data_IF_147686590314
#
_entry.id   IF_147686590314
#
_cell.length_a   1.000
_cell.length_b   1.000
_cell.length_c   1.000
_cell.angle_alpha   90.00
_cell.angle_beta   90.00
_cell.angle_gamma   90.00
#
_symmetry.space_group_name_H-M   'P 1'
#
loop_
_entity.id
_entity.type
_entity.pdbx_description
1 polymer ?
#
# COMPACT_ATOMS: atom_id res chain seq x y z
N UNK A 1 -9.15 -18.86 0.83
CA UNK A 1 -8.22 -17.37 0.35
C UNK A 1 -8.42 -16.40 1.23
N UNK A 2 -7.91 -15.30 2.53
CA UNK A 2 -6.90 -15.21 2.62
C UNK A 2 -6.65 -14.78 3.92
N UNK A 3 -5.97 -15.06 4.79
CA UNK A 3 -5.62 -14.58 6.29
C UNK A 3 -4.82 -13.19 6.34
N UNK A 4 -4.17 -12.92 5.04
CA UNK A 4 -3.71 -11.35 5.53
C UNK A 4 -4.82 -10.17 5.32
N UNK A 5 -5.58 -10.82 4.78
CA UNK A 5 -6.64 -9.58 3.92
C UNK A 5 -7.88 -9.42 5.56
N UNK A 6 -7.93 -10.43 6.27
CA UNK A 6 -8.40 -10.69 7.42
C UNK A 6 -7.66 -9.61 8.20
N UNK A 7 -6.74 -9.62 8.40
CA UNK A 7 -5.47 -8.70 9.48
C UNK A 7 -5.78 -7.39 9.27
N UNK A 8 -6.01 -6.76 8.10
CA UNK A 8 -6.89 -5.65 7.70
C UNK A 8 -8.45 -5.18 8.28
N UNK A 9 -8.46 -4.51 9.80
CA UNK A 9 -9.43 -3.90 9.79
C UNK A 9 -10.60 -2.83 9.17
N UNK A 10 -10.75 -4.13 7.90
CA UNK A 10 -12.29 -3.33 7.04
C UNK A 10 -12.90 -4.60 6.46
N UNK A 11 -13.87 -4.68 5.94
CA UNK A 11 -15.03 -4.99 5.30
C UNK A 11 -14.64 -5.17 3.81
N UNK A 12 -13.91 -6.66 3.68
CA UNK A 12 -13.35 -7.06 2.52
C UNK A 12 -14.36 -8.39 2.15
N UNK A 13 -14.75 -8.25 0.96
CA UNK A 13 -15.50 -9.68 0.39
C UNK A 13 -14.17 -9.84 -0.56
N UNK A 14 -14.19 -11.55 -0.08
CA UNK A 14 -12.99 -11.97 -0.66
C UNK A 14 -13.81 -12.22 -2.63
N UNK A 15 -14.68 -12.55 -2.58
CA UNK A 15 -15.47 -13.18 -3.49
C UNK A 15 -16.07 -12.37 -4.42
N UNK A 16 -16.10 -11.12 -4.04
CA UNK A 16 -16.80 -9.60 -4.43
C UNK A 16 -15.45 -8.79 -5.18
N UNK A 17 -14.62 -8.53 -4.24
CA UNK A 17 -13.87 -7.35 -4.35
C UNK A 17 -12.42 -8.23 -4.86
N UNK A 18 -11.89 -9.77 -4.81
CA UNK A 18 -10.84 -9.57 -5.40
C UNK A 18 -11.36 -10.48 -6.62
N UNK A 19 -10.36 -10.35 -7.30
CA UNK A 19 -9.88 -10.72 -8.67
C UNK A 19 -8.59 -11.79 -8.57
N UNK A 20 -8.12 -12.28 -9.79
CA UNK A 20 -7.20 -13.29 -10.54
C UNK A 20 -5.89 -13.07 -8.76
N UNK A 21 -5.15 -14.68 -8.72
CA UNK A 21 -4.03 -14.37 -7.43
C UNK A 21 -3.37 -15.73 -7.33
N UNK A 22 -2.27 -15.36 -7.88
CA UNK A 22 -1.41 -16.02 -8.04
C UNK A 22 0.54 -15.81 -7.33
N UNK A 23 1.09 -16.88 -6.67
CA UNK A 23 2.27 -16.34 -6.38
C UNK A 23 3.19 -16.46 -7.81
N UNK A 24 4.10 -14.85 -7.64
CA UNK A 24 4.94 -14.51 -8.48
C UNK A 24 6.27 -14.90 -8.08
N UNK A 25 6.95 -15.54 -9.67
CA UNK A 25 8.25 -15.85 -9.32
C UNK A 25 7.95 -17.47 -9.28
N UNK A 26 9.42 -17.75 -9.81
CA UNK A 26 9.78 -19.22 -9.52
C UNK A 26 10.00 -19.76 -8.25
N UNK A 27 9.69 -20.95 -7.52
CA UNK A 27 9.64 -21.37 -6.68
C UNK A 27 10.99 -21.88 -6.11
N UNK A 28 11.59 -21.22 -4.56
CA UNK A 28 12.95 -21.61 -3.89
C UNK A 28 12.48 -21.61 -2.79
N UNK A 29 13.22 -22.66 -1.60
CA UNK A 29 13.14 -23.11 -0.56
C UNK A 29 13.45 -21.92 0.53
N UNK A 30 14.13 -21.55 -0.18
CA UNK A 30 15.14 -20.20 0.61
C UNK A 30 14.21 -19.18 0.99
N UNK A 31 12.86 -18.68 0.19
CA UNK A 31 12.06 -17.48 -0.17
C UNK A 31 10.72 -17.47 -0.46
N UNK A 32 9.71 -17.35 0.49
CA UNK A 32 8.61 -17.10 0.66
C UNK A 32 7.92 -16.15 -0.53
N UNK A 33 7.72 -16.47 -2.04
CA UNK A 33 7.27 -16.14 -2.73
C UNK A 33 5.91 -15.31 -2.63
N UNK A 34 6.44 -13.47 -3.44
CA UNK A 34 5.35 -12.26 -3.35
C UNK A 34 3.87 -12.95 -3.87
N UNK A 35 2.80 -12.87 -2.96
CA UNK A 35 1.48 -12.89 -3.88
C UNK A 35 0.72 -11.82 -4.91
N UNK A 36 1.21 -12.30 -6.00
CA UNK A 36 0.19 -10.51 -6.86
C UNK A 36 -1.58 -11.09 -6.79
N UNK A 37 -2.12 -10.35 -6.22
CA UNK A 37 -3.64 -10.09 -6.43
C UNK A 37 -4.22 -8.71 -6.85
N UNK A 38 -5.17 -9.02 -7.68
CA UNK A 38 -6.12 -8.34 -8.37
C UNK A 38 -7.16 -7.38 -7.81
N UNK A 39 -7.34 -6.37 -7.68
CA UNK A 39 -8.77 -5.88 -7.06
C UNK A 39 -9.57 -5.96 -7.96
N UNK A 40 -10.98 -5.80 -7.99
CA UNK A 40 -12.12 -5.69 -9.25
C UNK A 40 -12.65 -4.14 -9.01
N UNK A 41 -12.35 -3.61 -8.28
CA UNK A 41 -12.39 -2.40 -7.69
C UNK A 41 -11.09 -1.52 -7.49
N UNK A 42 -11.26 -0.51 -7.94
CA UNK A 42 -10.18 0.45 -7.55
C UNK A 42 -10.48 1.00 -5.86
N UNK A 43 -11.61 1.96 -5.75
CA UNK A 43 -11.79 2.11 -3.99
C UNK A 43 -10.96 1.03 -3.36
N UNK A 44 -11.91 0.00 -3.52
CA UNK A 44 -10.94 -1.66 -2.49
C UNK A 44 -9.52 -1.86 -2.59
N UNK A 45 -9.14 -1.19 -3.96
CA UNK A 45 -7.72 -1.73 -3.51
C UNK A 45 -6.62 -0.14 -2.65
N UNK A 46 -7.29 1.02 -2.87
CA UNK A 46 -7.30 2.00 -2.20
C UNK A 46 -7.51 2.13 -0.40
N UNK A 47 -8.39 1.16 -0.73
CA UNK A 47 -9.16 0.86 1.12
C UNK A 47 -8.07 -0.37 1.58
N UNK A 48 -7.58 -0.88 1.45
CA UNK A 48 -6.73 -2.12 1.50
C UNK A 48 -5.38 -1.42 1.89
N UNK A 49 -4.70 -0.38 0.52
CA UNK A 49 -3.30 0.34 0.61
C UNK A 49 -3.26 1.26 1.86
N UNK A 50 -4.23 2.06 1.97
CA UNK A 50 -4.52 2.99 3.29
C UNK A 50 -4.31 2.51 4.67
N UNK A 51 -4.90 0.76 4.30
CA UNK A 51 -4.74 0.55 5.75
C UNK A 51 -3.61 -0.81 6.13
N UNK A 52 -2.82 -0.43 5.45
CA UNK A 52 -1.47 -1.84 5.60
C UNK A 52 -0.67 -1.00 6.28
N UNK A 53 -1.01 0.08 6.67
CA UNK A 53 -0.72 0.27 7.89
C UNK A 53 -1.05 -0.22 9.56
N UNK A 54 -1.85 -1.05 9.38
CA UNK A 54 -2.46 -1.68 10.49
C UNK A 54 -1.76 -3.29 10.18
N UNK A 55 -0.61 -3.80 9.18
CA UNK A 55 0.02 -5.23 9.50
C UNK A 55 1.47 -4.65 10.29
N UNK A 56 1.82 -3.23 10.54
CA UNK A 56 3.05 -3.54 10.93
C UNK A 56 2.88 -4.21 12.43
N UNK A 57 4.54 -4.44 12.28
CA UNK A 57 5.00 -5.76 13.42
C UNK A 57 4.88 -7.03 12.88
N UNK A 58 3.66 -7.29 11.96
CA UNK A 58 2.68 -8.79 11.59
C UNK A 58 3.57 -9.19 10.80
N UNK A 59 4.56 -9.00 10.22
CA UNK A 59 5.75 -9.63 9.46
C UNK A 59 5.64 -10.04 8.11
N UNK A 60 3.99 -9.17 7.29
CA UNK A 60 3.81 -8.81 6.50
C UNK A 60 3.41 -7.21 5.83
N UNK A 61 3.72 -7.35 4.16
CA UNK A 61 3.66 -6.26 4.06
C UNK A 61 2.66 -6.14 2.42
N UNK A 62 1.82 -4.64 2.44
CA UNK A 62 1.16 -4.84 0.90
C UNK A 62 1.70 -3.65 0.29
N UNK A 63 2.02 -3.53 -0.81
CA UNK A 63 2.22 -2.63 -1.81
C UNK A 63 1.72 -2.37 -3.05
N UNK A 64 1.56 -1.40 -4.17
CA UNK A 64 1.48 -1.52 -5.33
C UNK A 64 2.56 -2.22 -6.37
N UNK A 65 1.95 -2.95 -7.22
CA UNK A 65 3.32 -3.68 -8.59
C UNK A 65 3.38 -2.21 -9.12
N UNK A 66 4.59 -1.39 -8.89
CA UNK A 66 4.73 -0.60 -9.93
C UNK A 66 5.72 -0.76 -11.21
N UNK A 67 5.53 -0.54 -12.05
CA UNK A 67 6.43 -0.32 -13.16
C UNK A 67 7.79 -0.30 -13.33
N UNK A 68 8.64 -0.94 -13.35
CA UNK A 68 10.48 -0.81 -12.89
C UNK A 68 10.50 0.78 -13.48
N UNK A 69 10.09 1.05 -14.35
CA UNK A 69 10.56 3.06 -14.50
C UNK A 69 9.70 3.79 -13.20
N UNK A 70 8.73 3.36 -12.75
CA UNK A 70 8.20 4.21 -11.37
C UNK A 70 8.72 3.28 -10.08
N UNK A 71 8.88 2.17 -10.45
CA UNK A 71 9.97 1.77 -8.83
C UNK A 71 11.52 2.79 -9.29
N UNK A 72 12.53 2.86 -9.76
CA UNK A 72 13.47 3.53 -10.81
C UNK A 72 12.87 5.31 -10.10
N UNK A 73 11.62 5.41 -10.16
CA UNK A 73 11.55 7.11 -9.81
C UNK A 73 11.93 7.05 -8.09
N UNK A 74 10.38 6.23 -7.70
CA UNK A 74 10.24 5.80 -6.46
C UNK A 74 12.26 5.71 -5.56
N UNK A 75 12.56 5.10 -6.17
CA UNK A 75 14.13 4.30 -5.41
C UNK A 75 14.99 5.81 -4.94
N UNK A 76 15.14 6.38 -6.01
CA UNK A 76 15.57 7.87 -6.13
C UNK A 76 14.98 8.80 -5.36
N UNK A 77 13.64 8.94 -4.86
CA UNK A 77 13.25 10.05 -4.08
C UNK A 77 12.94 9.42 -2.44
N UNK A 78 13.27 8.10 -2.20
CA UNK A 78 13.35 7.80 -0.96
C UNK A 78 14.41 8.42 0.19
N UNK A 79 15.27 8.79 -0.05
CA UNK A 79 16.27 10.12 0.80
C UNK A 79 15.67 11.36 0.62
N UNK A 80 15.43 12.21 -0.08
CA UNK A 80 14.81 13.06 -0.46
C UNK A 80 13.37 13.86 0.90
N UNK A 81 12.76 12.30 0.79
CA UNK A 81 11.36 11.87 1.09
C UNK A 81 11.46 11.67 2.81
N UNK A 82 12.91 11.07 3.33
CA UNK A 82 13.45 10.65 4.43
C UNK A 82 13.66 11.87 5.57
N UNK A 83 14.60 12.81 5.03
CA UNK A 83 15.14 14.38 5.10
C UNK A 83 13.85 15.52 5.63
N UNK A 84 12.62 15.43 4.45
CA UNK A 84 12.13 16.16 4.53
C UNK A 84 10.69 16.08 5.27
N UNK A 85 10.71 14.38 5.89
CA UNK A 85 9.65 14.13 6.93
C UNK A 85 10.45 14.18 8.14
N UNK A 86 12.03 14.34 8.55
CA UNK A 86 12.67 14.72 9.74
C UNK A 86 12.70 16.13 9.83
N UNK A 87 12.77 16.96 8.59
CA UNK A 87 12.68 18.43 8.78
C UNK A 87 11.18 18.66 9.42
N UNK A 88 10.15 18.16 9.40
CA UNK A 88 8.45 18.65 9.56
C UNK A 88 8.15 19.28 8.64
N UNK A 89 8.44 18.87 7.54
CA UNK A 89 7.69 19.58 6.05
C UNK A 89 6.62 18.43 5.49
N UNK A 90 6.58 17.32 6.49
CA UNK A 90 5.43 16.70 5.62
C UNK A 90 4.23 16.87 6.38
N UNK A 91 4.40 17.49 7.49
CA UNK A 91 3.04 18.10 8.68
C UNK A 91 2.78 18.85 8.07
N UNK A 92 3.53 19.96 8.13
CA UNK A 92 3.35 21.27 7.00
C UNK A 92 1.93 21.00 5.84
N UNK A 93 2.49 20.15 4.81
CA UNK A 93 1.82 20.36 3.92
C UNK A 93 0.75 19.48 3.97
N UNK A 94 0.26 18.76 4.69
CA UNK A 94 -0.60 17.99 5.37
C UNK A 94 -1.45 19.32 6.22
N UNK A 95 -1.11 19.77 7.14
CA UNK A 95 -1.79 20.82 7.52
C UNK A 95 -2.56 22.00 6.76
N UNK A 96 -1.80 22.28 5.86
CA UNK A 96 -2.15 23.13 4.10
C UNK A 96 -3.32 22.27 3.31
N UNK A 97 -3.27 21.52 3.23
CA UNK A 97 -4.63 20.46 2.38
C UNK A 97 -5.77 20.24 3.60
N UNK A 98 -5.48 19.83 4.65
CA UNK A 98 -6.74 20.57 5.65
C UNK A 98 -7.58 21.27 5.45
N UNK A 99 -6.56 22.26 6.14
CA UNK A 99 -6.87 24.04 5.94
C UNK A 99 -7.54 24.60 4.86
N UNK A 100 -7.33 23.83 3.56
CA UNK A 100 -7.61 24.32 2.12
C UNK A 100 -8.93 23.01 1.90
N UNK A 101 -9.10 22.31 2.77
CA UNK A 101 -10.59 21.08 2.28
C UNK A 101 -11.58 22.19 3.57
N UNK A 102 -11.06 22.36 4.56
CA UNK A 102 -11.96 23.02 5.42
C UNK A 102 -12.74 24.65 5.06
N UNK A 103 -11.55 24.90 3.75
CA UNK A 103 -12.62 26.27 3.19
C UNK A 103 -13.21 26.04 1.81
N UNK A 104 -13.31 24.63 1.69
CA UNK A 104 -13.70 24.79 0.09
C UNK A 104 -15.32 23.54 0.78
N UNK A 105 -15.72 23.59 1.64
CA UNK A 105 -16.84 22.74 2.11
C UNK A 105 -17.69 23.96 3.44
#
# INVERSE_FOLDING_TARGET
>A
MNKVLLKLDIKIDIEVDIGDVKRFGQFKEDRIRPILTQARKDNKKMLILNNAKHLKGKNIWIDNDYSKKAQKKRKALIGQMKEARQKGYYDEAFNLREVTRRRLT
#
